data_IF_792301363515
#
_entry.id   IF_792301363515
#
_cell.length_a   1.000
_cell.length_b   1.000
_cell.length_c   1.000
_cell.angle_alpha   90.00
_cell.angle_beta   90.00
_cell.angle_gamma   90.00
#
_symmetry.space_group_name_H-M   'P 1'
#
loop_
_entity.id
_entity.type
_entity.pdbx_description
1 polymer ?
#
# COMPACT_ATOMS: atom_id res chain seq x y z
N UNK A 1 29.78 -17.13 -12.64
CA UNK A 1 28.79 -16.34 -11.73
C UNK A 1 29.28 -15.33 -11.36
N UNK A 2 28.39 -14.20 -11.34
CA UNK A 2 28.45 -12.80 -11.18
C UNK A 2 28.15 -12.42 -9.47
N UNK A 3 27.56 -13.25 -9.24
CA UNK A 3 27.44 -12.86 -7.71
C UNK A 3 26.51 -13.95 -6.90
N UNK A 4 27.03 -14.13 -5.52
CA UNK A 4 26.22 -15.56 -5.22
C UNK A 4 26.41 -15.25 -3.53
N UNK A 5 25.06 -15.15 -2.89
CA UNK A 5 24.87 -14.94 -1.53
C UNK A 5 25.72 -16.29 -0.91
N UNK A 6 25.65 -15.08 0.37
CA UNK A 6 26.61 -16.30 1.60
C UNK A 6 25.29 -17.10 1.85
N UNK A 7 26.29 -18.13 2.02
CA UNK A 7 25.25 -19.27 3.20
C UNK A 7 24.76 -19.20 4.12
N UNK A 8 25.22 -18.40 4.86
CA UNK A 8 25.06 -17.35 6.53
C UNK A 8 23.65 -16.40 6.28
N UNK A 9 23.69 -16.00 5.25
CA UNK A 9 22.75 -14.56 4.75
C UNK A 9 21.57 -15.42 4.26
N UNK A 10 21.60 -16.47 3.77
CA UNK A 10 20.94 -17.22 3.08
C UNK A 10 19.79 -18.35 4.51
N UNK A 11 21.07 -18.38 5.01
CA UNK A 11 20.32 -19.62 6.29
C UNK A 11 19.42 -18.33 7.10
N UNK A 12 19.47 -16.94 7.77
CA UNK A 12 18.72 -16.22 8.34
C UNK A 12 18.04 -15.52 6.96
N UNK A 13 17.85 -15.91 6.07
CA UNK A 13 16.70 -15.10 5.28
C UNK A 13 14.76 -15.73 5.67
N UNK A 14 13.84 -15.10 5.76
CA UNK A 14 12.96 -15.02 5.82
C UNK A 14 12.46 -16.43 5.35
N UNK A 15 12.44 -16.57 4.55
CA UNK A 15 12.17 -17.89 3.23
C UNK A 15 12.78 -19.22 4.17
N UNK A 16 14.32 -18.87 4.08
CA UNK A 16 15.10 -20.19 4.52
C UNK A 16 14.35 -20.31 6.70
N UNK A 17 13.75 -19.45 7.19
CA UNK A 17 12.98 -19.57 8.70
C UNK A 17 11.59 -20.12 8.46
N UNK A 18 11.47 -19.79 7.59
CA UNK A 18 9.50 -19.97 6.98
C UNK A 18 9.78 -21.73 6.41
N UNK A 19 10.64 -21.61 5.13
CA UNK A 19 11.06 -23.65 5.36
C UNK A 19 11.17 -23.84 6.22
N UNK A 20 11.77 -24.02 7.19
CA UNK A 20 12.35 -24.69 8.57
C UNK A 20 11.20 -24.91 9.59
N UNK A 21 10.09 -23.39 9.62
CA UNK A 21 9.19 -23.79 10.35
C UNK A 21 7.99 -24.82 10.17
N UNK A 22 7.64 -24.42 8.78
CA UNK A 22 6.88 -25.89 8.13
C UNK A 22 7.46 -27.14 7.94
N UNK A 23 8.54 -27.09 7.81
CA UNK A 23 8.99 -28.72 7.80
C UNK A 23 9.02 -29.34 9.76
N UNK A 24 9.39 -28.42 10.85
CA UNK A 24 8.69 -28.99 12.41
C UNK A 24 7.44 -29.14 12.22
N UNK A 25 6.56 -28.62 11.42
CA UNK A 25 5.46 -28.62 11.85
C UNK A 25 4.49 -29.06 11.24
N UNK A 26 4.79 -30.10 9.90
CA UNK A 26 3.77 -30.46 9.05
C UNK A 26 4.87 -31.94 8.74
N UNK A 27 5.87 -31.87 9.22
CA UNK A 27 6.40 -32.94 9.04
C UNK A 27 7.06 -33.38 7.83
N UNK A 28 7.42 -32.65 7.20
CA UNK A 28 7.80 -32.01 5.80
C UNK A 28 9.26 -31.99 5.75
N UNK A 29 9.63 -32.17 4.45
CA UNK A 29 11.55 -32.02 4.11
C UNK A 29 11.58 -31.08 2.96
N UNK A 30 12.22 -30.06 3.25
CA UNK A 30 12.78 -28.68 1.87
C UNK A 30 14.43 -29.32 1.74
N UNK A 31 14.58 -30.36 0.84
CA UNK A 31 16.35 -29.80 0.45
C UNK A 31 16.65 -28.60 0.01
N UNK A 32 15.59 -28.30 -1.04
CA UNK A 32 16.01 -27.06 -1.67
C UNK A 32 14.99 -26.04 -2.20
N UNK A 33 14.98 -25.08 -2.45
CA UNK A 33 14.20 -23.53 -2.73
C UNK A 33 12.52 -24.65 -3.69
N UNK A 34 13.51 -25.07 -4.61
CA UNK A 34 12.38 -26.06 -6.42
C UNK A 34 11.48 -26.59 -5.04
N UNK A 35 12.09 -27.99 -4.20
CA UNK A 35 11.11 -28.48 -3.35
C UNK A 35 10.69 -27.90 -2.75
N UNK A 36 10.37 -26.26 -1.47
CA UNK A 36 9.61 -25.78 -1.38
C UNK A 36 8.71 -25.01 -2.33
N UNK A 37 9.44 -24.62 -3.31
CA UNK A 37 8.59 -23.99 -4.60
C UNK A 37 7.31 -25.36 -5.33
N UNK A 38 7.59 -26.19 -5.74
CA UNK A 38 6.71 -27.35 -5.63
C UNK A 38 5.74 -27.49 -5.09
N UNK A 39 6.15 -27.69 -3.57
CA UNK A 39 4.94 -28.25 -2.72
C UNK A 39 4.19 -26.67 -2.50
N UNK A 40 4.14 -25.48 -2.69
CA UNK A 40 3.30 -24.28 -2.58
C UNK A 40 2.52 -24.19 -3.65
N UNK A 41 2.74 -25.04 -4.99
CA UNK A 41 1.93 -24.88 -6.03
C UNK A 41 1.15 -26.01 -6.26
N UNK A 42 1.66 -27.08 -4.87
CA UNK A 42 0.78 -28.64 -5.39
C UNK A 42 -0.50 -28.45 -4.26
N UNK A 43 -0.41 -27.54 -3.15
CA UNK A 43 -0.86 -27.70 -1.93
C UNK A 43 -0.97 -26.09 -1.45
N UNK A 44 -1.67 -24.99 -2.14
CA UNK A 44 -1.81 -23.61 -1.92
C UNK A 44 -2.57 -23.34 -0.50
N UNK A 45 -3.81 -24.33 -0.42
CA UNK A 45 -4.06 -24.37 0.94
C UNK A 45 -3.26 -24.56 2.32
N UNK A 46 -2.25 -25.50 2.40
CA UNK A 46 -1.52 -25.52 3.68
C UNK A 46 -0.63 -24.05 3.41
N UNK A 47 0.12 -23.92 1.88
CA UNK A 47 1.08 -23.08 2.24
C UNK A 47 0.73 -21.57 2.53
N UNK A 48 -0.39 -21.24 1.90
CA UNK A 48 -1.15 -20.23 2.05
C UNK A 48 -1.34 -20.02 3.81
N UNK A 49 -1.71 -20.98 4.16
CA UNK A 49 -2.58 -21.08 5.63
C UNK A 49 -1.09 -20.59 6.73
N UNK A 50 -0.18 -21.85 6.10
CA UNK A 50 1.17 -21.74 6.89
C UNK A 50 1.35 -20.31 7.13
N UNK A 51 1.69 -19.68 5.57
CA UNK A 51 2.61 -18.02 5.96
C UNK A 51 1.62 -17.14 6.34
N UNK A 52 0.23 -17.22 6.50
CA UNK A 52 -0.49 -16.41 7.20
C UNK A 52 0.27 -16.48 8.98
N UNK A 53 -0.03 -18.06 9.29
CA UNK A 53 0.43 -18.03 10.36
C UNK A 53 1.89 -17.54 11.02
N UNK A 54 2.92 -17.99 10.05
CA UNK A 54 4.14 -17.67 10.40
C UNK A 54 4.25 -16.27 10.47
N UNK A 55 3.83 -15.44 9.64
CA UNK A 55 3.47 -13.94 9.52
C UNK A 55 2.91 -12.83 10.66
N UNK A 56 2.23 -13.83 11.04
CA UNK A 56 1.51 -13.62 12.35
C UNK A 56 0.46 -12.56 12.26
N UNK A 57 -0.33 -13.07 11.06
CA UNK A 57 -1.71 -12.19 10.44
C UNK A 57 -2.49 -11.95 11.47
N UNK A 58 -2.87 -10.21 11.58
CA UNK A 58 -4.05 -10.24 12.49
C UNK A 58 -5.34 -9.92 12.17
N UNK A 59 -6.25 -11.02 11.88
CA UNK A 59 -7.77 -11.46 12.13
C UNK A 59 -8.33 -10.10 12.97
N UNK A 60 -9.78 -9.44 12.36
CA UNK A 60 -10.30 -9.23 12.83
C UNK A 60 -11.39 -10.55 13.37
N UNK A 61 -11.80 -11.10 12.07
CA UNK A 61 -12.70 -12.52 12.31
C UNK A 61 -11.02 -13.42 11.14
N UNK A 62 -11.26 -14.68 12.32
CA UNK A 62 -10.56 -16.13 11.05
C UNK A 62 -11.29 -16.20 10.09
N UNK A 63 -10.76 -16.78 9.25
CA UNK A 63 -10.93 -17.43 8.27
C UNK A 63 -12.20 -18.26 8.50
N UNK A 64 -13.03 -19.08 7.67
CA UNK A 64 -14.13 -20.43 7.78
C UNK A 64 -12.94 -21.24 6.75
N UNK A 65 -11.58 -20.95 6.02
CA UNK A 65 -11.12 -21.89 4.92
C UNK A 65 -10.53 -20.92 4.73
N UNK A 66 -9.00 -21.54 4.12
CA UNK A 66 -8.12 -20.78 3.63
C UNK A 66 -8.44 -20.76 1.79
N UNK A 67 -8.62 -21.79 1.06
CA UNK A 67 -9.16 -21.14 -0.57
C UNK A 67 -10.62 -22.06 -0.56
N UNK A 68 -10.80 -21.63 -1.44
CA UNK A 68 -12.24 -22.30 -1.95
C UNK A 68 -12.77 -21.85 -3.01
N UNK A 69 -12.71 -23.18 -4.25
CA UNK A 69 -12.60 -23.07 -5.62
C UNK A 69 -11.87 -22.82 -5.91
N UNK A 70 -10.52 -23.37 -5.37
CA UNK A 70 -8.92 -22.82 -5.71
C UNK A 70 -8.32 -23.57 -7.46
N UNK A 71 -9.40 -24.19 -8.22
CA UNK A 71 -9.15 -25.15 -9.40
C UNK A 71 -9.65 -23.73 -10.27
N UNK A 72 -10.47 -23.08 -10.16
CA UNK A 72 -10.95 -22.13 -10.60
C UNK A 72 -10.23 -20.67 -10.86
N UNK A 73 -9.71 -20.24 -11.93
CA UNK A 73 -8.95 -18.63 -12.20
C UNK A 73 -10.00 -17.79 -11.97
N UNK A 74 -11.16 -17.65 -12.31
CA UNK A 74 -11.80 -16.16 -11.98
C UNK A 74 -12.96 -16.71 -10.36
N UNK A 75 -13.01 -17.99 -9.69
CA UNK A 75 -13.72 -18.26 -9.18
C UNK A 75 -13.19 -18.21 -7.65
N UNK A 76 -11.79 -17.94 -7.65
CA UNK A 76 -10.86 -18.72 -6.08
C UNK A 76 -11.38 -17.61 -5.14
N UNK A 77 -11.73 -17.99 -4.19
CA UNK A 77 -12.16 -17.39 -3.00
C UNK A 77 -10.70 -17.72 -1.97
N UNK A 78 -10.26 -16.67 -1.73
CA UNK A 78 -8.94 -16.76 -0.60
C UNK A 78 -9.50 -16.03 1.01
N UNK A 79 -9.28 -16.96 1.58
CA UNK A 79 -9.78 -16.77 3.23
C UNK A 79 -11.12 -16.46 3.66
N UNK A 80 -12.04 -16.94 2.65
CA UNK A 80 -13.27 -16.98 2.74
C UNK A 80 -13.46 -16.43 4.61
N UNK A 81 -15.07 -15.84 4.44
CA UNK A 81 -15.49 -15.04 5.62
C UNK A 81 -14.28 -14.55 6.79
N UNK A 82 -12.77 -14.29 6.08
CA UNK A 82 -11.76 -12.89 6.98
C UNK A 82 -12.47 -12.12 7.04
N UNK A 83 -11.92 -11.06 8.28
CA UNK A 83 -11.73 -9.54 7.72
C UNK A 83 -10.48 -9.25 8.87
N UNK A 84 -10.16 -8.26 8.17
CA UNK A 84 -8.43 -7.54 8.69
C UNK A 84 -8.39 -5.93 7.70
N UNK A 85 -7.39 -5.60 8.84
CA UNK A 85 -7.06 -4.06 7.73
C UNK A 85 -5.53 -4.18 7.67
N UNK A 86 -5.41 -4.03 6.41
CA UNK A 86 -4.38 -3.68 6.15
C UNK A 86 -3.30 -2.96 6.79
N UNK A 87 -3.74 -2.07 6.53
CA UNK A 87 -2.53 -1.07 7.64
C UNK A 87 -2.57 -1.59 9.21
N UNK A 88 -3.57 -2.12 10.02
CA UNK A 88 -3.13 -2.49 11.08
C UNK A 88 -1.96 -3.52 11.07
N UNK A 89 -1.90 -4.43 10.16
CA UNK A 89 -1.06 -5.29 9.96
C UNK A 89 0.51 -4.67 9.83
N UNK A 90 0.50 -3.93 9.25
CA UNK A 90 1.91 -3.10 8.74
C UNK A 90 2.33 -2.15 9.71
N UNK A 91 1.27 -1.56 10.95
CA UNK A 91 1.59 -0.52 11.68
C UNK A 91 1.63 -1.10 13.41
N UNK A 92 1.49 -2.89 13.48
CA UNK A 92 1.78 -3.53 14.06
C UNK A 92 2.78 -3.44 15.54
N UNK A 93 4.15 -2.93 15.19
CA UNK A 93 4.82 -2.75 15.69
C UNK A 93 5.00 -1.35 16.16
N UNK A 94 5.15 -0.84 17.07
CA UNK A 94 4.92 1.04 17.69
C UNK A 94 6.40 1.19 18.87
N UNK A 95 7.61 1.17 18.24
CA UNK A 95 8.78 1.03 18.39
C UNK A 95 9.75 2.04 18.11
N UNK A 96 10.67 2.02 18.45
CA UNK A 96 11.60 3.30 17.89
C UNK A 96 12.51 2.98 16.94
N UNK A 97 12.31 1.65 16.16
CA UNK A 97 12.85 1.24 15.06
C UNK A 97 12.79 1.74 13.98
N UNK A 98 13.18 1.85 13.02
CA UNK A 98 13.41 2.58 11.59
C UNK A 98 12.04 1.88 10.68
N UNK A 99 10.89 2.52 10.30
CA UNK A 99 10.09 1.85 9.94
C UNK A 99 9.88 2.76 8.12
N UNK A 100 10.44 3.99 8.16
CA UNK A 100 10.73 4.79 6.74
C UNK A 100 12.07 4.96 6.86
N UNK A 101 12.93 4.89 6.01
CA UNK A 101 13.82 5.48 5.35
C UNK A 101 14.00 6.27 4.21
N UNK A 102 14.07 7.16 3.67
CA UNK A 102 13.99 7.67 2.06
C UNK A 102 15.29 8.73 2.11
N UNK A 103 15.47 9.45 0.71
CA UNK A 103 16.82 9.89 0.37
C UNK A 103 16.09 10.53 -0.93
N UNK A 104 16.25 11.83 -1.32
CA UNK A 104 16.18 12.43 -2.42
C UNK A 104 17.36 12.16 -3.39
N UNK A 105 17.35 13.28 -4.61
CA UNK A 105 17.88 13.52 -5.31
C UNK A 105 19.31 15.00 -4.95
N UNK A 106 18.88 15.32 -3.64
CA UNK A 106 19.48 16.30 -3.63
C UNK A 106 20.36 16.17 -2.10
N UNK A 107 20.43 14.75 -1.56
CA UNK A 107 21.38 14.12 -1.11
C UNK A 107 20.29 14.17 0.64
N UNK A 108 18.71 14.77 0.86
CA UNK A 108 18.91 14.89 1.79
C UNK A 108 18.29 13.55 1.84
N UNK A 109 18.44 12.77 3.46
CA UNK A 109 18.03 11.81 3.96
C UNK A 109 16.87 12.04 5.10
N UNK A 110 15.51 11.56 5.06
CA UNK A 110 14.61 11.11 6.09
C UNK A 110 14.64 9.91 6.90
N UNK A 111 13.94 9.78 8.12
CA UNK A 111 13.98 8.84 8.68
C UNK A 111 12.72 8.46 9.62
N UNK A 112 11.55 7.33 9.84
CA UNK A 112 10.80 7.79 10.79
C UNK A 112 10.79 6.47 11.38
N UNK A 113 10.32 6.17 12.73
CA UNK A 113 10.68 4.96 13.46
C UNK A 113 8.95 4.77 13.16
N UNK A 114 8.64 3.42 13.54
CA UNK A 114 7.11 2.47 13.77
C UNK A 114 6.29 4.04 15.08
N UNK A 115 6.92 4.50 15.67
CA UNK A 115 6.12 5.40 16.56
C UNK A 115 5.83 6.35 16.05
N UNK A 116 6.95 7.26 14.89
CA UNK A 116 6.56 8.23 14.30
C UNK A 116 5.52 8.07 13.03
N UNK A 117 5.72 6.83 12.53
CA UNK A 117 4.72 6.36 11.63
C UNK A 117 3.32 6.30 11.70
N UNK A 118 3.07 5.72 13.03
CA UNK A 118 1.92 5.41 13.21
C UNK A 118 1.03 6.57 14.05
N UNK A 119 1.82 7.49 14.55
CA UNK A 119 1.42 9.04 14.75
C UNK A 119 0.83 9.86 13.93
N UNK A 120 1.93 9.66 13.15
CA UNK A 120 1.53 10.27 11.72
C UNK A 120 0.45 9.85 10.40
N UNK A 121 0.10 8.60 10.72
CA UNK A 121 -0.85 7.68 9.72
C UNK A 121 -2.26 8.23 10.59
N UNK A 122 -1.84 8.14 11.80
CA UNK A 122 -3.33 8.68 12.83
C UNK A 122 -3.39 10.08 12.51
N UNK A 123 -2.97 10.74 12.54
CA UNK A 123 -3.36 12.68 12.21
C UNK A 123 -3.64 12.28 10.45
N UNK A 124 -3.40 11.90 9.68
CA UNK A 124 -3.79 11.80 7.98
C UNK A 124 -4.99 11.08 8.05
N UNK A 125 -5.10 10.31 8.90
CA UNK A 125 -6.47 9.19 8.82
C UNK A 125 -7.46 10.35 9.31
N UNK A 126 -7.27 10.88 10.89
CA UNK A 126 -7.97 11.54 11.50
C UNK A 126 -8.76 12.73 10.30
N UNK A 127 -7.57 13.24 9.33
CA UNK A 127 -7.95 14.79 7.90
C UNK A 127 -8.88 13.74 7.31
N UNK A 128 -8.43 12.69 6.74
CA UNK A 128 -9.17 12.69 5.60
C UNK A 128 -10.67 11.64 5.65
N UNK A 129 -10.86 11.74 7.33
CA UNK A 129 -12.38 11.17 7.60
C UNK A 129 -13.01 12.98 8.17
N UNK A 130 -12.30 13.74 8.15
CA UNK A 130 -13.08 15.11 8.66
C UNK A 130 -13.55 15.25 7.08
N UNK A 131 -12.57 14.61 5.94
CA UNK A 131 -13.60 15.17 4.65
C UNK A 131 -14.19 13.64 3.92
N UNK A 132 -15.01 13.23 5.17
CA UNK A 132 -16.18 12.05 4.71
C UNK A 132 -15.20 10.83 3.98
N UNK A 133 -14.01 10.49 3.97
CA UNK A 133 -13.48 9.32 3.79
C UNK A 133 -13.75 8.03 4.36
N UNK A 134 -14.07 7.07 3.97
CA UNK A 134 -14.88 5.83 4.29
C UNK A 134 -14.11 4.74 3.62
N UNK A 135 -14.94 3.60 4.05
CA UNK A 135 -14.64 2.27 3.45
C UNK A 135 -15.31 2.42 2.02
N UNK A 136 -14.06 2.00 0.88
CA UNK A 136 -14.71 1.86 -0.48
C UNK A 136 -14.78 3.27 -1.19
N UNK A 137 -14.07 4.19 -0.28
CA UNK A 137 -14.04 5.55 -0.79
C UNK A 137 -12.46 5.40 -1.57
N UNK A 138 -12.48 5.97 -2.53
CA UNK A 138 -10.99 6.27 -3.22
C UNK A 138 -10.06 7.25 -2.97
N UNK A 139 -8.84 7.18 -2.58
CA UNK A 139 -8.06 8.63 -2.46
C UNK A 139 -6.94 7.95 -3.19
N UNK A 140 -6.93 9.42 -4.01
CA UNK A 140 -5.57 9.30 -5.34
C UNK A 140 -4.46 10.51 -5.18
N UNK A 141 -3.06 9.67 -5.31
CA UNK A 141 -2.36 10.86 -4.80
C UNK A 141 -1.31 10.79 -6.13
N UNK A 142 -0.91 12.04 -6.49
CA UNK A 142 0.51 12.47 -7.44
C UNK A 142 1.44 13.09 -6.55
N UNK A 143 2.31 11.53 -6.35
CA UNK A 143 3.18 12.32 -5.29
C UNK A 143 4.41 11.58 -5.84
N UNK A 144 5.57 12.00 -5.23
CA UNK A 144 7.23 11.23 -5.17
C UNK A 144 6.93 10.21 -4.21
N UNK A 145 7.97 9.50 -3.99
CA UNK A 145 8.05 8.36 -3.29
C UNK A 145 9.46 9.37 -1.98
N UNK A 146 7.69 9.34 -1.40
CA UNK A 146 8.55 10.45 -0.04
C UNK A 146 7.59 9.57 1.18
N UNK A 147 7.98 10.25 2.25
CA UNK A 147 6.93 10.03 3.53
C UNK A 147 5.66 9.94 3.36
N UNK A 148 4.70 11.18 3.11
CA UNK A 148 4.04 11.65 2.70
C UNK A 148 2.77 10.57 1.67
N UNK A 149 3.58 9.71 0.73
CA UNK A 149 2.68 8.49 0.28
C UNK A 149 2.61 7.30 0.67
N UNK A 150 3.77 7.32 2.06
CA UNK A 150 3.09 5.92 2.49
C UNK A 150 2.23 6.26 3.83
N UNK A 151 2.38 7.81 3.92
CA UNK A 151 1.99 7.90 5.41
C UNK A 151 0.00 8.02 4.51
N UNK A 152 -0.23 8.70 3.43
CA UNK A 152 -1.24 8.80 2.87
C UNK A 152 -2.11 7.60 2.69
N UNK A 153 -1.17 6.41 2.08
CA UNK A 153 -1.69 5.23 2.01
C UNK A 153 -2.09 4.58 3.01
N UNK A 154 -1.11 4.30 4.22
CA UNK A 154 -1.55 3.70 5.41
C UNK A 154 -3.07 4.20 6.11
N UNK A 155 -2.65 5.97 6.03
CA UNK A 155 -4.07 6.17 6.62
C UNK A 155 -5.39 6.10 5.81
N UNK A 156 -5.08 5.50 4.69
CA UNK A 156 -6.48 5.64 3.62
C UNK A 156 -7.24 3.79 3.73
N UNK A 157 -5.96 3.51 3.76
CA UNK A 157 -6.30 1.72 3.97
C UNK A 157 -6.41 1.62 5.40
N UNK A 158 -6.43 2.43 6.75
CA UNK A 158 -7.23 1.93 7.95
C UNK A 158 -8.27 2.41 8.15
N UNK A 159 -8.55 3.41 6.85
CA UNK A 159 -10.23 3.68 6.76
C UNK A 159 -11.33 2.87 6.32
N UNK A 160 -10.54 1.76 5.83
CA UNK A 160 -10.82 1.09 4.82
C UNK A 160 -11.15 1.27 3.18
N UNK A 161 -10.70 2.50 3.34
CA UNK A 161 -10.96 3.15 1.57
C UNK A 161 -9.67 2.80 0.38
N UNK A 162 -10.17 2.91 -0.45
CA UNK A 162 -8.95 2.64 -1.66
C UNK A 162 -7.62 3.36 -1.97
N UNK A 163 -6.45 3.02 -2.21
CA UNK A 163 -5.62 4.00 -2.72
C UNK A 163 -5.02 3.64 -3.90
N UNK A 164 -4.78 5.01 -4.41
CA UNK A 164 -4.24 4.41 -5.76
C UNK A 164 -3.18 5.97 -6.05
N UNK A 165 -2.07 5.80 -6.82
CA UNK A 165 -1.29 6.89 -6.88
C UNK A 165 -0.23 6.92 -8.72
N UNK A 166 -0.02 7.85 -8.85
CA UNK A 166 0.84 7.99 -9.93
C UNK A 166 1.98 8.90 -9.45
N UNK A 167 3.21 8.81 -10.24
CA UNK A 167 4.36 9.41 -10.26
C UNK A 167 4.28 11.35 -10.60
N UNK A 168 4.74 11.82 -10.21
CA UNK A 168 4.56 13.20 -10.62
C UNK A 168 5.62 14.13 -11.70
N UNK A 169 6.11 12.84 -12.84
CA UNK A 169 6.11 12.93 -14.08
C UNK A 169 5.72 12.84 -14.94
N UNK A 170 4.22 12.16 -14.62
CA UNK A 170 3.01 11.79 -15.38
C UNK A 170 2.32 13.25 -15.98
N UNK A 171 2.44 13.58 -16.90
CA UNK A 171 1.33 14.77 -17.48
C UNK A 171 0.12 14.82 -17.14
N UNK A 172 -0.86 15.79 -16.70
CA UNK A 172 -1.71 16.20 -16.52
C UNK A 172 -3.13 14.57 -17.06
N UNK A 173 -3.01 14.72 -18.11
CA UNK A 173 -3.90 13.97 -19.36
C UNK A 173 -3.33 12.62 -18.88
N UNK A 174 -2.80 12.21 -18.59
CA UNK A 174 -2.40 10.65 -18.52
C UNK A 174 -2.99 10.72 -17.07
N UNK A 175 -2.38 11.55 -16.03
CA UNK A 175 -2.96 11.50 -14.51
C UNK A 175 -4.65 11.24 -14.72
N UNK A 176 -5.52 11.90 -15.65
CA UNK A 176 -6.41 11.71 -15.81
C UNK A 176 -7.31 11.10 -16.25
N UNK A 177 -6.46 10.36 -17.65
CA UNK A 177 -7.06 9.05 -17.80
C UNK A 177 -7.22 7.73 -16.65
N UNK A 178 -6.24 8.13 -15.79
CA UNK A 178 -5.93 6.62 -14.40
C UNK A 178 -7.20 7.22 -13.59
N UNK A 179 -7.50 8.41 -13.27
CA UNK A 179 -8.18 8.73 -11.78
C UNK A 179 -9.60 9.10 -12.19
N UNK A 180 -10.13 9.08 -13.90
CA UNK A 180 -11.58 9.73 -13.88
C UNK A 180 -11.67 8.26 -13.83
N UNK A 181 -11.43 7.22 -14.00
CA UNK A 181 -13.04 6.12 -13.88
C UNK A 181 -12.75 5.61 -12.69
N UNK A 182 -12.10 5.94 -11.60
CA UNK A 182 -12.03 5.42 -10.48
C UNK A 182 -12.92 6.59 -9.79
N UNK A 183 -12.79 7.34 -10.16
CA UNK A 183 -13.91 8.73 -9.51
C UNK A 183 -12.99 8.93 -7.67
N UNK A 184 -11.56 9.74 -7.64
CA UNK A 184 -11.29 9.52 -6.29
C UNK A 184 -11.98 10.52 -5.21
N UNK A 185 -12.19 10.54 -4.66
CA UNK A 185 -12.72 11.32 -3.26
C UNK A 185 -11.71 12.62 -2.79
N UNK A 186 -10.50 12.12 -2.83
CA UNK A 186 -9.74 12.99 -2.46
C UNK A 186 -8.38 12.77 -2.96
N UNK A 187 -7.71 14.07 -3.94
CA UNK A 187 -6.40 14.15 -4.24
C UNK A 187 -5.60 14.55 -3.40
N UNK A 188 -4.34 13.62 -3.35
CA UNK A 188 -3.33 14.47 -2.67
C UNK A 188 -2.16 14.24 -3.45
N UNK A 189 -1.27 15.79 -3.85
CA UNK A 189 -0.58 16.70 -4.53
C UNK A 189 0.48 17.18 -4.30
N UNK A 190 1.78 16.87 -4.88
CA UNK A 190 2.82 17.63 -4.45
C UNK A 190 2.78 19.01 -5.51
N UNK A 191 3.74 20.13 -5.14
CA UNK A 191 3.22 21.38 -5.48
C UNK A 191 4.96 21.52 -6.46
N UNK A 192 5.89 19.85 -6.46
CA UNK A 192 6.87 20.05 -7.45
C UNK A 192 7.81 18.85 -6.47
N UNK A 193 8.92 17.87 -7.38
CA UNK A 193 9.78 17.57 -6.80
C UNK A 193 11.06 17.95 -7.88
N UNK A 194 12.06 16.94 -6.99
CA UNK A 194 13.52 17.22 -7.35
C UNK A 194 13.84 15.97 -9.01
N UNK A 195 14.07 15.95 -9.85
CA UNK A 195 14.61 15.69 -10.83
C UNK A 195 15.75 15.73 -11.79
N UNK A 196 17.02 15.32 -12.51
CA UNK A 196 18.14 15.44 -12.45
C UNK A 196 18.66 16.49 -12.13
N UNK A 197 19.15 16.83 -10.63
CA UNK A 197 18.99 18.08 -10.20
C UNK A 197 18.53 19.19 -10.39
N UNK A 198 17.05 19.17 -11.03
CA UNK A 198 16.10 20.53 -11.40
C UNK A 198 14.85 19.91 -10.33
N UNK A 199 14.24 21.30 -9.82
CA UNK A 199 13.14 20.93 -9.04
C UNK A 199 12.39 21.27 -9.90
N UNK A 200 11.36 20.38 -10.71
CA UNK A 200 10.26 20.58 -11.56
C UNK A 200 8.73 21.09 -10.28
N UNK A 201 8.30 22.15 -11.08
CA UNK A 201 6.86 22.55 -10.34
C UNK A 201 5.66 21.73 -11.43
N UNK A 202 5.13 21.15 -10.26
CA UNK A 202 3.79 20.94 -10.94
C UNK A 202 2.75 21.03 -10.43
N UNK A 203 2.35 22.69 -9.61
CA UNK A 203 1.12 23.19 -9.50
C UNK A 203 -0.05 23.80 -10.71
N UNK A 204 0.66 23.97 -11.78
CA UNK A 204 -0.14 23.73 -13.28
C UNK A 204 -0.92 22.56 -13.63
N UNK A 205 0.74 21.43 -13.58
CA UNK A 205 -0.21 20.39 -13.59
C UNK A 205 -1.35 19.82 -12.48
N UNK A 206 -1.49 19.97 -10.97
CA UNK A 206 -1.93 19.84 -10.51
C UNK A 206 -3.65 20.29 -10.45
N UNK A 207 -3.00 21.80 -10.66
CA UNK A 207 -4.66 22.83 -11.37
C UNK A 207 -5.28 21.55 -12.68
N UNK A 208 -4.60 21.48 -13.58
CA UNK A 208 -5.33 20.55 -14.69
C UNK A 208 -5.77 19.22 -14.44
N UNK A 209 -5.03 18.46 -13.49
CA UNK A 209 -5.56 17.53 -12.74
C UNK A 209 -7.17 17.63 -12.20
N UNK A 210 -7.27 18.32 -11.43
CA UNK A 210 -8.07 18.80 -10.83
C UNK A 210 -9.57 18.93 -11.84
N UNK A 211 -8.94 19.97 -12.82
CA UNK A 211 -10.33 20.21 -13.65
C UNK A 211 -11.02 18.71 -14.36
N UNK A 212 -10.20 18.07 -14.37
CA UNK A 212 -10.40 16.49 -14.92
C UNK A 212 -11.06 15.44 -14.14
N UNK A 213 -11.08 16.29 -12.49
CA UNK A 213 -11.58 15.00 -11.51
C UNK A 213 -12.91 15.71 -10.92
N UNK A 214 -13.96 16.28 -11.63
CA UNK A 214 -15.11 17.34 -10.94
C UNK A 214 -15.79 16.84 -9.52
N UNK A 215 -15.44 15.18 -9.12
CA UNK A 215 -16.23 14.70 -8.00
C UNK A 215 -15.14 14.94 -6.64
N UNK A 216 -13.60 15.40 -6.96
CA UNK A 216 -13.04 15.74 -5.72
C UNK A 216 -14.37 16.63 -4.37
N UNK A 217 -14.24 15.85 -3.45
CA UNK A 217 -14.21 17.11 -2.51
C UNK A 217 -13.17 17.67 -1.78
N UNK A 218 -12.84 17.10 -2.30
CA UNK A 218 -11.12 17.96 -1.22
C UNK A 218 -9.75 17.72 -2.17
N UNK A 219 -9.02 18.70 -2.27
CA UNK A 219 -7.56 18.51 -2.83
C UNK A 219 -6.48 19.04 -1.42
N UNK A 220 -5.56 18.33 -1.39
CA UNK A 220 -4.26 18.49 -0.70
C UNK A 220 -2.54 18.44 -0.73
N UNK A 221 -2.53 19.82 -1.02
CA UNK A 221 -1.23 19.97 -1.13
C UNK A 221 0.20 19.23 -0.32
N UNK A 222 0.85 18.99 -0.56
CA UNK A 222 2.23 18.35 -0.43
C UNK A 222 3.09 19.87 -0.60
N UNK A 223 3.44 20.57 0.03
CA UNK A 223 3.95 22.02 0.01
C UNK A 223 2.87 23.26 -0.79
N UNK A 224 3.77 24.20 -0.95
CA UNK A 224 2.34 25.58 -1.50
C UNK A 224 1.68 25.09 -2.69
N UNK A 225 0.20 25.00 -2.70
CA UNK A 225 -0.38 24.68 -3.69
C UNK A 225 -1.81 25.34 -3.57
N UNK A 226 -2.08 26.60 -4.46
CA UNK A 226 -3.30 27.62 -4.17
C UNK A 226 -4.34 26.69 -4.68
N UNK A 227 -5.25 27.35 -3.58
CA UNK A 227 -6.41 26.52 -3.86
C UNK A 227 -6.89 24.99 -3.12
N UNK A 228 -5.50 24.57 -2.59
CA UNK A 228 -5.40 23.47 -1.43
C UNK A 228 -5.43 23.23 -0.13
N UNK A 229 -6.04 22.25 0.53
CA UNK A 229 -5.38 22.23 1.47
C UNK A 229 -4.61 21.82 2.20
N UNK A 230 -3.48 22.59 3.08
CA UNK A 230 -2.28 22.06 3.27
C UNK A 230 -2.09 20.83 4.04
N UNK A 231 -1.44 19.92 3.75
CA UNK A 231 -1.01 18.62 4.43
C UNK A 231 -0.29 18.99 6.10
N UNK A 232 0.32 20.05 6.23
CA UNK A 232 0.35 20.51 7.49
C UNK A 232 -1.42 20.62 8.26
N UNK A 233 -2.19 21.63 7.35
CA UNK A 233 -3.60 21.57 8.26
C UNK A 233 -4.70 20.25 8.06
N UNK A 234 -4.12 19.60 6.87
CA UNK A 234 -4.76 18.04 7.23
C UNK A 234 -4.84 17.07 8.13
N UNK A 235 -3.39 17.39 8.43
CA UNK A 235 -2.42 16.44 9.92
C UNK A 235 -2.10 16.96 10.99
N UNK A 236 -2.86 18.49 10.74
CA UNK A 236 -2.48 19.06 12.26
C UNK A 236 -3.03 18.43 13.80
N UNK A 237 -4.70 17.50 13.56
CA UNK A 237 -5.30 17.32 15.01
C UNK A 237 -4.76 15.76 15.07
N UNK A 238 -4.60 15.42 15.95
CA UNK A 238 -4.10 13.86 16.75
C UNK A 238 -5.71 13.49 16.74
N UNK A 239 -5.82 12.56 16.96
CA UNK A 239 -7.19 11.34 16.92
C UNK A 239 -6.49 9.69 17.39
N UNK A 240 -7.05 8.87 17.87
CA UNK A 240 -6.97 7.64 17.77
C UNK A 240 -7.02 6.90 16.90
N UNK A 241 -6.16 6.36 16.15
CA UNK A 241 -6.11 5.36 14.84
C UNK A 241 -6.79 4.27 15.30
N UNK A 242 -7.95 4.05 14.53
CA UNK A 242 -9.19 3.25 14.20
C UNK A 242 -8.76 2.46 12.89
N UNK A 243 -9.06 1.15 13.22
CA UNK A 243 -8.66 0.14 11.79
C UNK A 243 -10.02 0.00 11.50
N UNK A 244 -10.36 0.36 10.29
CA UNK A 244 -11.95 -0.57 9.58
C UNK A 244 -11.75 -1.98 9.05
N UNK A 245 -12.24 -2.76 9.73
CA UNK A 245 -12.20 -3.92 9.15
C UNK A 245 -12.48 -4.60 8.13
N UNK A 246 -11.67 -4.88 7.31
CA UNK A 246 -12.68 -5.53 5.68
C UNK A 246 -12.74 -6.89 5.33
N UNK A 247 -13.41 -7.58 4.37
CA UNK A 247 -13.44 -8.61 3.94
C UNK A 247 -12.24 -9.18 3.36
N UNK A 248 -11.11 -9.91 3.51
CA UNK A 248 -9.86 -10.51 2.59
C UNK A 248 -10.40 -9.83 1.33
N UNK A 249 -11.47 -10.15 0.24
CA UNK A 249 -11.21 -9.60 -1.20
C UNK A 249 -11.87 -8.08 -1.38
N UNK A 250 -11.97 -7.47 -0.04
CA UNK A 250 -11.64 -5.60 -0.40
C UNK A 250 -10.93 -5.00 -0.98
N UNK A 251 -10.92 -4.51 -2.07
CA UNK A 251 -10.00 -3.41 -2.73
C UNK A 251 -8.82 -2.84 -1.78
N UNK A 252 -7.53 -2.71 -1.98
CA UNK A 252 -7.04 -1.70 -0.81
C UNK A 252 -6.26 -1.28 -1.88
N UNK A 253 -5.71 -1.20 -3.23
CA UNK A 253 -5.10 -0.59 -4.04
C UNK A 253 -5.70 -0.70 -5.21
N UNK A 254 -5.78 0.56 -6.42
CA UNK A 254 -5.91 0.20 -7.50
C UNK A 254 -4.65 0.67 -8.22
N UNK A 255 -3.76 0.01 -8.96
CA UNK A 255 -2.79 -0.07 -9.62
C UNK A 255 -2.97 -0.35 -11.31
N UNK A 256 -1.84 0.78 -12.22
CA UNK A 256 -1.69 0.68 -13.23
C UNK A 256 -1.12 0.13 -14.20
N UNK A 257 -1.65 -0.78 -15.16
CA UNK A 257 -0.72 -1.67 -16.12
C UNK A 257 0.17 -0.66 -17.25
N UNK A 258 0.99 -0.83 -17.33
CA UNK A 258 1.36 -0.12 -19.31
C UNK A 258 1.00 -0.57 -19.98
N UNK A 259 -0.64 -0.65 -20.33
CA UNK A 259 -1.06 -1.62 -20.99
C UNK A 259 -0.21 -1.69 -23.18
N UNK A 260 0.16 -2.37 -23.69
CA UNK A 260 0.61 -2.33 -24.46
C UNK A 260 -0.27 -1.34 -26.01
N UNK A 261 -1.59 -1.64 -25.28
CA UNK A 261 -2.59 -0.97 -26.26
C UNK A 261 -3.50 -0.68 -25.68
N UNK A 262 -3.89 0.74 -26.18
CA UNK A 262 -4.97 1.49 -25.61
C UNK A 262 -4.71 2.36 -24.12
N UNK A 263 -5.85 3.05 -23.42
CA UNK A 263 -5.71 3.46 -22.33
C UNK A 263 -5.00 2.60 -21.05
N UNK A 264 -4.57 3.33 -20.17
CA UNK A 264 -4.40 2.43 -19.03
C UNK A 264 -5.44 1.81 -18.01
N UNK A 265 -4.87 0.31 -17.82
CA UNK A 265 -5.96 -0.53 -17.28
C UNK A 265 -5.76 -0.73 -15.66
N UNK A 266 -6.99 -0.45 -14.97
CA UNK A 266 -6.41 -0.40 -13.97
C UNK A 266 -6.88 -1.85 -12.98
N UNK A 267 -6.12 -2.33 -11.98
CA UNK A 267 -5.99 -3.37 -11.53
C UNK A 267 -6.63 -3.44 -10.26
N UNK A 268 -7.52 -3.74 -9.76
CA UNK A 268 -7.87 -3.54 -8.00
C UNK A 268 -7.12 -5.18 -7.50
N UNK A 269 -5.91 -4.84 -6.07
CA UNK A 269 -5.58 -5.72 -5.42
C UNK A 269 -6.48 -5.42 -4.07
N UNK A 270 -6.39 -7.26 -3.68
CA UNK A 270 -7.14 -7.01 -2.62
C UNK A 270 -5.62 -7.24 -1.27
N UNK A 271 -6.52 -7.43 -0.04
CA UNK A 271 -5.06 -7.40 1.03
C UNK A 271 -4.66 -8.57 0.67
#
# INVERSE_FOLDING_TARGET
>A
MLWQPDPARVARSHLSRFARWVETRLSLTFPDYESLHRWSVACPEAFWGSLATFCDLRWRRAPDAVLEDGDQMLGARWFPGATLNFAENLLRFRDDHPALIWRDETGQRGELSYRDLHEQVSRAAAGLRRHGVGPGDRVAAFLPNGAEAVIGMLATTSLGAIWSSCSPDFGAASVGDRFAPIAPMVLIATAGYWYAGQWIDTRDTVREIVRRLPGLSAVVGVGEIPDCIHWQALTAESAPLEFVATPFAHPVYILYSSGTTGPPKGVATNS
#
